data_IF_401783018456
#
_entry.id   IF_401783018456
#
_cell.length_a   1.000
_cell.length_b   1.000
_cell.length_c   1.000
_cell.angle_alpha   90.00
_cell.angle_beta   90.00
_cell.angle_gamma   90.00
#
_symmetry.space_group_name_H-M   'P 1'
#
loop_
_entity.id
_entity.type
_entity.pdbx_description
1 polymer ?
#
# COMPACT_ATOMS: atom_id res chain seq x y z
N UNK A 1 -2.85 -3.24 -14.08
CA UNK A 1 -3.32 -3.42 -12.72
C UNK A 1 -5.09 -3.93 -12.55
N UNK A 2 -5.65 -4.70 -11.57
CA UNK A 2 -6.39 -5.37 -12.06
C UNK A 2 -7.41 -4.20 -10.78
N UNK A 3 -8.58 -3.85 -11.21
CA UNK A 3 -9.53 -3.04 -10.70
C UNK A 3 -10.88 -3.39 -9.91
N UNK A 4 -10.97 -4.96 -9.86
CA UNK A 4 -11.95 -5.62 -9.17
C UNK A 4 -11.65 -6.31 -7.69
N UNK A 5 -12.35 -6.82 -7.06
CA UNK A 5 -12.18 -7.56 -5.59
C UNK A 5 -11.04 -7.78 -5.36
N UNK A 6 -9.76 -7.83 -4.43
CA UNK A 6 -8.71 -7.98 -4.34
C UNK A 6 -7.20 -7.08 -5.19
N UNK A 7 -8.06 -6.64 -5.56
CA UNK A 7 -7.20 -5.89 -7.12
C UNK A 7 -6.09 -4.81 -6.31
N UNK A 8 -4.87 -4.75 -6.79
CA UNK A 8 -4.15 -3.44 -6.27
C UNK A 8 -5.20 -2.10 -6.62
N UNK A 9 -5.66 -2.33 -7.52
CA UNK A 9 -6.65 -1.06 -7.92
C UNK A 9 -8.11 -0.74 -7.11
N UNK A 10 -8.58 -2.08 -6.58
CA UNK A 10 -9.58 -1.45 -6.07
C UNK A 10 -9.96 -0.83 -4.73
N UNK A 11 -11.28 -0.06 -4.79
CA UNK A 11 -11.27 1.03 -3.98
C UNK A 11 -11.83 0.40 -2.47
N UNK A 12 -12.58 -0.80 -3.11
CA UNK A 12 -13.49 -1.47 -1.89
C UNK A 12 -12.32 -2.49 -0.72
N UNK A 13 -13.56 -2.89 -0.03
CA UNK A 13 -12.71 -3.56 0.83
C UNK A 13 -11.65 -4.96 0.54
N UNK A 14 -10.39 -4.42 0.70
CA UNK A 14 -9.52 -5.98 0.65
C UNK A 14 -8.76 -4.99 -0.58
N UNK A 15 -9.18 -4.36 -1.25
CA UNK A 15 -8.63 -3.46 -2.20
C UNK A 15 -7.41 -2.84 -2.21
N UNK A 16 -6.47 -2.43 -3.07
CA UNK A 16 -5.27 -2.06 -2.75
C UNK A 16 -5.41 -0.16 -2.86
N UNK A 17 -6.49 0.24 -2.82
CA UNK A 17 -7.03 1.91 -2.96
C UNK A 17 -7.65 1.82 -1.40
N UNK A 18 -8.08 0.78 -1.32
CA UNK A 18 -9.09 1.29 0.33
C UNK A 18 -8.45 1.16 1.43
N UNK A 19 -8.56 2.52 1.86
CA UNK A 19 -7.89 2.80 3.68
C UNK A 19 -8.58 2.75 4.80
N UNK A 20 -10.17 1.41 4.87
CA UNK A 20 -10.43 0.88 6.21
C UNK A 20 -9.26 -0.89 6.02
N UNK A 21 -9.91 -1.65 7.24
CA UNK A 21 -9.61 -2.35 7.39
C UNK A 21 -8.97 -4.12 6.47
N UNK A 22 -7.77 -3.93 6.57
CA UNK A 22 -7.37 -5.38 5.45
C UNK A 22 -7.00 -4.71 3.87
N UNK A 23 -7.37 -3.14 3.72
CA UNK A 23 -6.87 -2.46 2.20
C UNK A 23 -5.41 -1.86 2.69
N UNK A 24 -4.65 -2.20 1.23
CA UNK A 24 -3.05 -1.76 0.82
C UNK A 24 -3.42 -0.50 1.12
N UNK A 25 -3.70 0.84 1.31
CA UNK A 25 -3.48 2.39 1.93
C UNK A 25 -4.10 2.61 3.84
N UNK A 26 -4.57 1.46 4.36
CA UNK A 26 -5.00 1.08 5.55
C UNK A 26 -3.56 0.73 6.71
N UNK A 27 -3.18 2.54 7.11
CA UNK A 27 -2.35 2.34 7.74
C UNK A 27 -2.18 1.38 9.54
N UNK A 28 -3.43 1.39 9.87
CA UNK A 28 -3.65 0.31 11.30
C UNK A 28 -2.92 -1.37 10.99
N UNK A 29 -3.19 -1.94 11.96
CA UNK A 29 -2.35 -3.39 12.04
C UNK A 29 -3.28 -4.05 10.85
N UNK A 30 -2.46 -5.20 10.12
CA UNK A 30 -2.79 -5.81 9.28
C UNK A 30 -3.20 -5.26 7.81
N UNK A 31 -3.09 -3.57 7.40
CA UNK A 31 -3.05 -2.84 6.45
C UNK A 31 -1.65 -2.72 6.08
N UNK A 32 -1.90 -2.24 4.60
CA UNK A 32 -0.49 -2.00 3.20
C UNK A 32 0.20 -1.19 3.86
N UNK A 33 0.03 -0.45 4.62
CA UNK A 33 0.65 0.99 5.24
C UNK A 33 1.07 1.06 6.65
N UNK A 34 0.72 -0.18 7.05
CA UNK A 34 1.52 -0.70 8.85
C UNK A 34 3.28 -1.08 8.69
N UNK A 35 3.64 -0.42 9.13
CA UNK A 35 4.99 -0.69 9.88
C UNK A 35 5.38 -1.37 10.87
N UNK A 36 4.10 -2.13 11.53
CA UNK A 36 4.69 -2.88 12.63
C UNK A 36 4.29 -4.16 12.18
N UNK A 37 4.53 -5.51 13.29
CA UNK A 37 4.84 -6.76 12.56
C UNK A 37 3.36 -7.15 12.09
N UNK A 38 3.14 -7.88 10.97
CA UNK A 38 2.14 -8.17 9.98
C UNK A 38 1.47 -7.39 9.44
N UNK A 39 2.26 -6.40 8.93
CA UNK A 39 1.76 -5.19 8.07
C UNK A 39 2.69 -4.84 6.53
N UNK A 40 1.79 -4.51 5.90
CA UNK A 40 2.63 -4.79 4.19
C UNK A 40 4.47 -3.70 4.47
N UNK A 41 4.17 -2.68 5.08
CA UNK A 41 5.58 -1.79 5.40
C UNK A 41 6.46 -2.40 6.19
N UNK A 42 6.58 -3.64 7.16
CA UNK A 42 7.10 -4.66 7.86
C UNK A 42 8.29 -4.55 7.34
N UNK A 43 9.57 -4.05 7.49
CA UNK A 43 10.92 -4.19 7.25
C UNK A 43 11.32 -5.31 8.42
N UNK A 44 10.75 -5.82 9.41
CA UNK A 44 11.38 -6.55 10.50
C UNK A 44 11.85 -8.62 10.47
N UNK A 45 12.31 -9.13 10.84
CA UNK A 45 12.50 -10.58 10.44
C UNK A 45 11.63 -10.80 10.47
N UNK A 46 11.38 -11.99 9.67
CA UNK A 46 9.77 -12.42 9.20
C UNK A 46 9.40 -12.06 7.82
N UNK A 47 8.95 -13.01 6.96
CA UNK A 47 8.20 -12.56 5.87
C UNK A 47 7.60 -11.07 5.48
N UNK A 48 8.82 -10.45 4.70
CA UNK A 48 8.76 -9.26 4.29
C UNK A 48 7.56 -8.92 3.40
N UNK A 49 6.35 -8.29 3.25
CA UNK A 49 5.93 -8.04 2.37
C UNK A 49 4.49 -8.73 2.39
N UNK A 50 3.34 -8.08 2.76
CA UNK A 50 2.05 -8.87 2.82
C UNK A 50 1.16 -7.57 2.47
N UNK A 51 1.32 -6.53 1.50
CA UNK A 51 0.28 -5.67 0.93
C UNK A 51 -0.26 -6.30 -0.44
N UNK A 52 -1.68 -6.08 -0.56
CA UNK A 52 -2.16 -6.76 -1.64
C UNK A 52 -2.12 -5.48 -3.11
N UNK A 53 -1.01 -4.85 -2.53
CA UNK A 53 -1.20 -4.02 -3.54
C UNK A 53 0.40 -4.79 -4.30
N UNK A 54 0.75 -4.15 -5.77
CA UNK A 54 2.20 -4.20 -6.21
C UNK A 54 3.15 -3.96 -5.92
N UNK A 55 4.43 -4.18 -5.81
CA UNK A 55 5.71 -3.59 -5.33
C UNK A 55 5.77 -1.59 -5.57
N UNK A 56 6.15 -1.04 -4.39
CA UNK A 56 5.23 0.40 -4.35
C UNK A 56 5.69 1.00 -5.46
N UNK A 57 6.62 0.66 -6.11
CA UNK A 57 7.49 2.15 -7.35
C UNK A 57 6.57 1.49 -8.34
N UNK A 58 6.17 0.33 -8.39
CA UNK A 58 4.77 -0.36 -9.60
C UNK A 58 3.46 0.56 -9.01
N UNK A 59 3.85 0.71 -7.95
CA UNK A 59 1.87 1.26 -7.70
C UNK A 59 1.91 2.85 -7.99
N UNK A 60 3.21 3.17 -7.23
CA UNK A 60 3.05 4.94 -7.58
C UNK A 60 2.73 5.17 -8.52
N UNK A 61 3.54 4.52 -9.93
CA UNK A 61 3.93 4.83 -10.80
C UNK A 61 2.08 4.90 -11.96
N UNK A 62 1.91 3.70 -11.45
CA UNK A 62 0.24 3.40 -11.89
C UNK A 62 -0.82 4.49 -11.20
N UNK A 63 -0.43 4.76 -9.73
CA UNK A 63 -1.34 6.22 -9.53
C UNK A 63 -0.82 7.02 -10.08
N UNK A 64 0.40 7.42 -10.39
CA UNK A 64 0.34 8.86 -10.87
C UNK A 64 -0.23 9.13 -11.87
N UNK A 65 -0.12 7.96 -13.64
CA UNK A 65 -0.60 7.89 -14.48
C UNK A 65 -2.06 8.48 -14.65
N UNK A 66 -2.61 7.88 -13.55
CA UNK A 66 -4.27 7.93 -12.88
C UNK A 66 -4.57 9.55 -12.59
N UNK A 67 -4.13 10.19 -12.31
CA UNK A 67 -3.68 11.37 -11.25
C UNK A 67 -3.98 11.16 -10.12
N UNK A 68 -3.76 10.42 -9.29
CA UNK A 68 -4.58 10.00 -8.52
C UNK A 68 -2.97 10.26 -7.10
N UNK A 69 -3.14 11.85 -7.36
CA UNK A 69 -1.99 12.25 -6.30
C UNK A 69 -1.92 12.55 -5.05
N UNK A 70 -3.24 12.46 -4.47
CA UNK A 70 -3.45 12.27 -2.93
C UNK A 70 -2.86 10.67 -2.38
N UNK A 71 -3.34 9.84 -3.55
CA UNK A 71 -2.77 8.43 -2.66
C UNK A 71 -1.23 8.33 -2.49
N UNK A 72 -0.91 8.77 -4.23
CA UNK A 72 0.76 9.10 -3.86
C UNK A 72 1.62 9.89 -3.21
N UNK A 73 0.91 10.72 -2.37
CA UNK A 73 1.58 11.18 -1.39
C UNK A 73 1.44 10.62 -0.20
N UNK A 74 0.11 9.95 -0.09
CA UNK A 74 -0.08 9.05 1.27
C UNK A 74 0.79 8.00 1.21
N UNK A 75 1.33 7.32 -0.22
CA UNK A 75 2.04 6.03 -0.41
C UNK A 75 3.60 6.95 0.00
N UNK A 76 4.35 8.01 -0.80
CA UNK A 76 5.60 8.37 -0.47
C UNK A 76 5.82 8.88 0.94
N UNK A 77 4.75 9.46 1.35
CA UNK A 77 5.06 9.69 2.56
C UNK A 77 5.15 8.88 3.82
N UNK A 78 4.43 7.75 3.75
CA UNK A 78 4.39 6.55 4.46
C UNK A 78 5.44 5.52 4.27
N UNK A 79 6.33 5.43 3.36
CA UNK A 79 7.68 5.13 2.15
C UNK A 79 8.63 5.65 3.07
N UNK A 80 8.86 7.06 2.94
CA UNK A 80 10.16 7.47 3.92
C UNK A 80 9.70 7.46 5.43
N UNK A 81 8.87 7.56 5.95
CA UNK A 81 8.49 7.04 7.56
C UNK A 81 9.41 6.10 7.64
N UNK A 82 9.39 4.72 6.96
CA UNK A 82 10.03 3.37 6.84
C UNK A 82 11.89 3.78 6.32
N UNK A 83 11.88 4.48 5.86
CA UNK A 83 13.72 4.93 5.61
C UNK A 83 13.74 4.08 3.92
N UNK A 84 12.42 3.98 3.45
CA UNK A 84 12.69 3.54 1.51
C UNK A 84 12.94 4.87 0.92
N UNK A 85 14.04 4.32 0.19
CA UNK A 85 14.74 5.30 -0.43
C UNK A 85 14.20 5.15 -1.98
N UNK A 86 13.89 6.01 -2.90
CA UNK A 86 13.34 6.31 -3.90
C UNK A 86 14.10 6.04 -5.10
#
# INVERSE_FOLDING_TARGET
>A
MYTGPGGGMYSGPGGGLYSGPGGGLYSGPGGGLYSGPGGGLYSGPGNAYRAITPPWPVFIKELEKRNLHQQVNTVRKALEKVGYKF
#
